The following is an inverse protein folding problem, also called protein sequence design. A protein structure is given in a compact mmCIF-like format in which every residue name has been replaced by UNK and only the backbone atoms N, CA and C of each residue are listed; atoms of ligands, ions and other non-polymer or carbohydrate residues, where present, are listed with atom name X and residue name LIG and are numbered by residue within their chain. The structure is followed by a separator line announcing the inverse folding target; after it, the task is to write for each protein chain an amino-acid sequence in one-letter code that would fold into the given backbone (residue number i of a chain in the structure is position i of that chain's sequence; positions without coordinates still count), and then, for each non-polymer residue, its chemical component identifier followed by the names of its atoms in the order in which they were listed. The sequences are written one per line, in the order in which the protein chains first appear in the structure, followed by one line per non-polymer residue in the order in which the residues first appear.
data_IF_479682040575
#
_entry.id   IF_479682040575
#
_cell.length_a   1.000
_cell.length_b   1.000
_cell.length_c   1.000
_cell.angle_alpha   90.00
_cell.angle_beta   90.00
_cell.angle_gamma   90.00
#
_symmetry.space_group_name_H-M   'P 1'
#
loop_
_entity.id
_entity.type
_entity.pdbx_description
1 polymer ?
#
# COMPACT_ATOMS: atom_id res chain seq x y z
N UNK A 1 -15.67 -19.99 -12.03
CA UNK A 1 -14.51 -19.56 -12.40
C UNK A 1 -13.65 -18.75 -11.72
N UNK A 2 -12.61 -19.03 -11.30
CA UNK A 2 -11.72 -18.07 -10.49
C UNK A 2 -11.96 -17.31 -11.07
N UNK A 3 -11.87 -16.21 -10.07
CA UNK A 3 -11.61 -14.35 -10.64
C UNK A 3 -10.29 -14.35 -11.10
N UNK A 4 -10.09 -13.67 -11.97
CA UNK A 4 -8.96 -12.75 -12.99
C UNK A 4 -9.31 -11.44 -13.16
N UNK A 5 -7.98 -10.44 -13.48
CA UNK A 5 -8.38 -9.07 -14.33
C UNK A 5 -7.51 -9.68 -15.05
N UNK A 6 -8.19 -9.42 -16.68
CA UNK A 6 -7.85 -9.72 -17.40
C UNK A 6 -7.84 -8.40 -18.37
N UNK A 7 -8.21 -7.14 -17.85
CA UNK A 7 -8.68 -5.90 -18.49
C UNK A 7 -7.93 -4.89 -18.03
N UNK A 8 -6.92 -3.87 -19.32
CA UNK A 8 -6.29 -3.16 -19.16
C UNK A 8 -6.72 -2.08 -17.98
N UNK A 9 -7.87 -1.52 -18.33
CA UNK A 9 -8.36 -0.22 -17.02
C UNK A 9 -8.82 -1.05 -15.80
N UNK A 10 -8.92 -2.48 -15.61
CA UNK A 10 -8.99 -3.10 -14.10
C UNK A 10 -7.88 -3.06 -13.54
N UNK A 11 -6.59 -3.59 -13.87
CA UNK A 11 -5.63 -3.38 -13.46
C UNK A 11 -5.15 -2.19 -13.11
N UNK A 12 -5.07 -0.79 -14.04
CA UNK A 12 -4.88 0.21 -13.91
C UNK A 12 -6.04 0.80 -12.46
N UNK A 13 -6.68 1.13 -12.65
CA UNK A 13 -7.55 0.73 -11.57
C UNK A 13 -6.86 0.57 -10.06
N UNK A 14 -6.84 -0.41 -10.53
CA UNK A 14 -5.96 -0.81 -9.13
C UNK A 14 -5.03 -0.83 -8.78
N UNK A 15 -3.92 -0.40 -9.54
CA UNK A 15 -2.44 0.01 -9.40
C UNK A 15 -2.78 1.46 -8.96
N UNK A 16 -3.89 2.16 -9.70
CA UNK A 16 -4.07 3.70 -9.02
C UNK A 16 -3.85 3.98 -7.87
N UNK A 17 -5.12 2.85 -7.12
CA UNK A 17 -5.72 2.65 -5.92
C UNK A 17 -4.41 2.59 -4.28
N UNK A 18 -3.83 1.23 -5.62
CA UNK A 18 -2.19 0.93 -4.53
C UNK A 18 -1.62 2.22 -4.46
N UNK A 19 -1.30 3.36 -5.50
CA UNK A 19 -0.49 4.20 -5.53
C UNK A 19 -1.09 5.68 -4.48
N UNK A 20 -2.63 5.48 -4.28
CA UNK A 20 -3.00 6.34 -3.48
C UNK A 20 -3.05 5.66 -2.56
N UNK A 21 -3.11 4.93 -1.63
CA UNK A 21 -2.96 4.18 -0.31
C UNK A 21 -1.58 4.80 0.16
N UNK A 22 -0.23 4.57 -0.64
CA UNK A 22 0.97 4.33 -0.44
C UNK A 22 1.46 6.32 -0.41
N UNK A 23 0.53 6.78 -0.80
CA UNK A 23 0.56 8.68 -1.04
C UNK A 23 0.19 9.10 0.06
N UNK A 24 -1.37 8.60 0.05
CA UNK A 24 -2.56 9.86 1.08
C UNK A 24 -2.74 8.42 2.54
N UNK A 25 -2.57 7.80 2.27
CA UNK A 25 -2.97 6.44 3.81
C UNK A 25 -1.77 5.83 3.95
N UNK A 26 -0.71 6.21 3.67
CA UNK A 26 0.41 5.52 4.37
C UNK A 26 1.34 6.74 4.88
N UNK A 27 1.28 7.55 3.24
CA UNK A 27 2.81 9.08 3.75
C UNK A 27 2.57 9.87 4.99
N UNK A 28 1.01 10.61 4.39
CA UNK A 28 0.26 11.84 5.36
C UNK A 28 -0.29 11.38 6.48
N UNK A 29 -0.43 10.09 6.52
CA UNK A 29 -1.14 9.83 8.04
C UNK A 29 -0.22 9.36 9.22
N UNK A 30 1.12 8.35 8.72
CA UNK A 30 2.10 8.13 9.57
C UNK A 30 3.04 9.22 9.97
N UNK A 31 3.17 9.99 8.94
CA UNK A 31 3.94 11.77 9.49
C UNK A 31 2.94 12.44 10.58
N UNK A 32 1.52 12.48 10.03
CA UNK A 32 0.73 12.60 11.66
C UNK A 32 1.00 12.10 12.92
N UNK A 33 0.50 10.74 12.85
CA UNK A 33 1.01 9.75 13.38
C UNK A 33 2.17 10.39 14.45
N UNK A 34 3.57 10.10 13.54
CA UNK A 34 4.77 10.30 14.10
C UNK A 34 5.22 12.07 14.98
N UNK A 35 4.24 12.68 14.99
CA UNK A 35 3.97 13.87 15.35
C UNK A 35 3.40 13.64 16.80
N UNK A 36 2.63 12.62 16.95
CA UNK A 36 1.79 12.51 18.06
C UNK A 36 1.88 11.68 19.02
N UNK A 37 3.31 10.46 18.67
CA UNK A 37 3.63 9.30 19.57
C UNK A 37 4.56 10.23 20.01
N UNK A 38 4.78 9.83 21.44
CA UNK A 38 5.72 10.26 22.33
C UNK A 38 6.60 8.95 23.11
N UNK A 39 6.81 7.90 22.52
CA UNK A 39 7.98 6.82 22.96
C UNK A 39 8.57 6.52 21.45
N UNK A 40 9.99 6.38 21.65
CA UNK A 40 10.80 6.73 21.05
C UNK A 40 10.25 4.93 19.91
N UNK A 41 9.79 4.12 19.91
CA UNK A 41 9.62 2.86 19.81
C UNK A 41 8.70 2.54 18.78
N UNK A 42 7.52 3.61 19.23
CA UNK A 42 6.96 3.99 18.25
C UNK A 42 6.90 4.64 17.16
N UNK A 43 7.96 6.44 17.51
CA UNK A 43 8.73 6.81 16.64
C UNK A 43 9.27 5.85 14.92
N UNK A 44 10.30 5.37 15.81
CA UNK A 44 10.86 4.64 14.91
C UNK A 44 10.48 3.46 14.09
N UNK A 45 9.17 2.52 14.22
CA UNK A 45 7.99 2.32 13.60
C UNK A 45 7.69 2.74 12.74
N UNK A 46 7.21 4.30 13.15
CA UNK A 46 6.03 5.06 12.29
C UNK A 46 7.07 5.45 11.06
N UNK A 47 8.17 5.88 11.73
CA UNK A 47 9.13 6.22 10.66
C UNK A 47 10.03 4.86 9.08
N UNK A 48 10.28 4.02 9.94
CA UNK A 48 10.08 2.96 8.82
C UNK A 48 9.55 2.88 8.09
N UNK A 49 8.04 2.64 8.43
CA UNK A 49 7.10 2.14 7.48
C UNK A 49 6.86 3.49 6.90
N UNK A 50 7.03 4.83 6.85
CA UNK A 50 7.02 6.14 6.38
C UNK A 50 7.92 5.85 5.41
N UNK A 51 9.28 5.67 5.85
CA UNK A 51 10.43 5.41 4.70
C UNK A 51 10.49 4.13 3.69
N UNK A 52 9.54 3.27 4.10
CA UNK A 52 9.89 1.69 3.33
C UNK A 52 8.69 1.77 2.13
N UNK A 53 7.07 3.07 2.46
CA UNK A 53 6.23 3.59 1.68
C UNK A 53 6.80 4.39 0.38
N UNK A 54 7.88 5.02 1.11
CA UNK A 54 8.30 5.83 -0.48
C UNK A 54 9.00 5.24 -1.06
N UNK A 55 9.33 4.43 -0.92
CA UNK A 55 10.38 3.18 -1.75
C UNK A 55 9.10 1.80 -2.50
N UNK A 56 8.34 1.64 -1.82
CA UNK A 56 7.04 1.45 -2.13
C UNK A 56 6.44 2.52 -3.38
N UNK A 57 5.98 3.71 -3.02
CA UNK A 57 5.38 4.86 -4.26
C UNK A 57 6.35 4.71 -5.59
N UNK A 58 8.08 4.59 -5.41
CA UNK A 58 9.23 4.19 -6.66
C UNK A 58 8.96 2.87 -6.97
N UNK A 59 8.45 1.74 -6.60
CA UNK A 59 7.97 0.23 -7.41
C UNK A 59 6.93 0.62 -7.79
N UNK A 60 5.86 1.45 -7.46
CA UNK A 60 4.54 1.54 -8.69
C UNK A 60 5.01 2.54 -9.48
N UNK A 61 5.78 3.83 -9.42
CA UNK A 61 6.55 4.24 -10.38
C UNK A 61 6.57 3.52 -11.45
N UNK A 62 7.75 3.08 -11.09
CA UNK A 62 8.51 1.59 -11.72
C UNK A 62 7.73 1.16 -12.75
N UNK A 63 6.27 0.29 -12.13
CA UNK A 63 5.54 -0.47 -12.71
C UNK A 63 4.86 0.77 -13.60
N UNK A 64 4.32 2.01 -13.68
CA UNK A 64 4.28 2.72 -14.41
C UNK A 64 4.77 2.94 -15.84
N UNK A 65 6.13 3.33 -15.52
CA UNK A 65 6.87 3.17 -16.65
C UNK A 65 6.89 2.49 -17.22
N UNK A 66 7.08 0.99 -16.97
CA UNK A 66 6.57 -0.03 -17.81
C UNK A 66 5.20 -0.80 -18.14
N UNK A 67 4.66 0.04 -17.74
CA UNK A 67 2.80 -0.45 -18.62
C UNK A 67 2.76 0.36 -19.04
N UNK A 68 2.38 0.32 -20.85
CA UNK A 68 1.92 0.66 -22.00
C UNK A 68 0.65 1.19 -21.51
N UNK A 69 1.28 3.15 -21.55
CA UNK A 69 0.08 3.77 -21.59
C UNK A 69 -0.56 3.80 -20.66
N UNK A 70 0.14 3.36 -19.04
CA UNK A 70 -0.19 3.63 -17.96
C UNK A 70 0.46 5.10 -17.09
N UNK A 71 -0.42 5.55 -16.62
CA UNK A 71 0.02 7.13 -15.51
C UNK A 71 -1.09 6.42 -14.50
N UNK A 72 0.36 6.70 -13.19
CA UNK A 72 -0.71 6.33 -11.99
C UNK A 72 -0.61 7.21 -11.16
N UNK A 73 -0.48 8.43 -11.39
CA UNK A 73 -0.92 9.56 -10.66
C UNK A 73 -2.07 10.45 -11.04
N UNK A 74 -2.00 9.49 -12.56
CA UNK A 74 -3.71 10.53 -12.93
C UNK A 74 -4.88 9.28 -12.61
N UNK A 75 -4.08 7.88 -12.68
CA UNK A 75 -5.40 7.06 -12.00
C UNK A 75 -5.68 6.96 -10.66
N UNK A 76 -4.59 7.55 -10.27
CA UNK A 76 -4.84 8.04 -8.48
C UNK A 76 -5.53 9.44 -8.30
N UNK A 77 -5.19 10.23 -8.91
CA UNK A 77 -6.33 11.48 -8.52
C UNK A 77 -7.62 11.24 -8.86
N UNK A 78 -8.56 10.52 -9.44
CA UNK A 78 -9.55 9.87 -9.49
C UNK A 78 -10.36 9.71 -8.38
N UNK A 79 -9.41 9.13 -7.27
CA UNK A 79 -10.10 8.73 -5.91
C UNK A 79 -10.14 10.21 -5.04
N UNK A 80 -10.89 10.53 -4.37
CA UNK A 80 -11.52 11.40 -3.33
C UNK A 80 -10.25 11.31 -2.44
N UNK A 81 -9.82 12.46 -2.00
CA UNK A 81 -8.94 13.00 -0.86
C UNK A 81 -9.53 12.30 0.37
N UNK A 82 -9.34 11.66 0.98
CA UNK A 82 -9.81 11.04 2.56
C UNK A 82 -8.55 11.66 3.66
N UNK A 83 -9.09 12.66 4.36
CA UNK A 83 -8.31 13.67 5.57
C UNK A 83 -8.33 12.50 6.76
N UNK A 84 -7.22 12.47 7.13
CA UNK A 84 -7.00 11.52 8.16
C UNK A 84 -6.93 12.86 9.34
N UNK A 85 -7.19 12.01 10.54
CA UNK A 85 -7.78 12.55 11.84
C UNK A 85 -7.22 12.22 12.85
N UNK A 86 -6.15 11.73 13.61
CA UNK A 86 -5.53 11.28 14.87
C UNK A 86 -5.52 11.75 15.99
N UNK A 87 -6.11 13.14 15.70
CA UNK A 87 -6.45 14.37 17.20
C UNK A 87 -7.61 13.87 18.25
N UNK A 88 -6.98 13.16 19.26
CA UNK A 88 -7.67 12.45 20.58
C UNK A 88 -7.94 11.08 20.48
N UNK A 89 -7.44 10.63 19.17
CA UNK A 89 -6.70 9.16 19.39
C UNK A 89 -5.69 8.68 20.64
N UNK A 90 -5.91 7.84 20.68
CA UNK A 90 -4.59 7.34 22.21
C UNK A 90 -3.45 6.46 20.86
N UNK A 91 -2.37 6.24 21.40
CA UNK A 91 -1.53 5.99 20.81
C UNK A 91 -1.80 4.57 20.06
N UNK A 92 -1.97 3.29 21.21
CA UNK A 92 -2.61 2.04 20.24
C UNK A 92 -3.69 2.10 19.73
N UNK A 93 -4.67 3.21 19.60
CA UNK A 93 -5.37 3.60 18.43
C UNK A 93 -4.73 4.06 17.32
N UNK A 94 -4.40 4.73 17.38
CA UNK A 94 -3.37 5.18 16.20
C UNK A 94 -2.63 4.20 15.23
N UNK A 95 -1.87 3.27 16.28
CA UNK A 95 -1.19 2.20 16.37
C UNK A 95 -1.51 1.02 15.31
N UNK A 96 -3.17 1.04 15.81
CA UNK A 96 -4.00 0.09 15.24
C UNK A 96 -4.44 0.73 13.87
N UNK A 97 -4.97 1.46 13.87
CA UNK A 97 -5.31 2.45 12.46
C UNK A 97 -4.75 2.25 11.38
N UNK A 98 -3.46 2.47 11.86
CA UNK A 98 -2.03 2.05 11.07
C UNK A 98 -2.32 0.96 10.24
N UNK A 99 -1.58 0.28 11.12
CA UNK A 99 -2.15 -1.06 10.68
C UNK A 99 -3.37 -1.99 9.75
N UNK A 100 -4.30 -1.05 9.79
CA UNK A 100 -5.46 -1.28 8.99
C UNK A 100 -5.22 -1.18 7.59
N UNK A 101 -4.64 -0.02 7.37
CA UNK A 101 -3.88 0.19 6.36
C UNK A 101 -2.99 -0.46 5.67
N UNK A 102 -2.43 -1.05 6.25
CA UNK A 102 -1.04 -1.65 6.06
C UNK A 102 -1.78 -3.17 5.39
N UNK A 103 -2.52 -3.55 6.22
CA UNK A 103 -3.50 -4.73 6.02
C UNK A 103 -4.45 -4.74 4.38
N UNK A 104 -4.61 -3.19 4.32
CA UNK A 104 -5.09 -3.26 3.44
C UNK A 104 -4.63 -2.36 1.88
N UNK A 105 -3.29 -2.34 2.08
CA UNK A 105 -2.27 -2.57 1.22
C UNK A 105 -1.74 -3.56 1.08
N UNK A 106 -1.66 -4.80 1.68
CA UNK A 106 -1.41 -6.35 1.43
C UNK A 106 -2.77 -6.70 0.71
N UNK A 107 -3.31 -7.02 1.39
CA UNK A 107 -4.81 -7.77 0.24
C UNK A 107 -4.82 -7.45 -1.23
N UNK A 108 -4.56 -5.93 -0.98
CA UNK A 108 -4.61 -5.29 -2.58
C UNK A 108 -3.65 -5.39 -3.35
N UNK A 109 -2.42 -5.39 -2.83
CA UNK A 109 -1.32 -5.88 -3.61
C UNK A 109 -1.53 -7.98 -3.56
N UNK A 110 -1.61 -8.45 -2.94
CA UNK A 110 -2.05 -10.06 -3.16
C UNK A 110 -2.89 -10.03 -4.04
N UNK A 111 -3.83 -9.47 -3.54
CA UNK A 111 -4.67 -10.15 -5.40
C UNK A 111 -4.77 -9.28 -6.49
N UNK A 112 -3.92 -8.03 -6.79
CA UNK A 112 -3.01 -7.90 -7.64
C UNK A 112 -2.49 -8.86 -8.54
N UNK A 113 -1.16 -9.56 -7.43
CA UNK A 113 -0.39 -10.73 -7.68
C UNK A 113 -1.38 -11.89 -8.15
N UNK A 114 -1.94 -12.38 -7.27
CA UNK A 114 -2.57 -13.64 -7.70
C UNK A 114 -3.60 -13.97 -8.87
N UNK A 115 -4.06 -12.84 -8.79
CA UNK A 115 -5.64 -12.74 -10.02
C UNK A 115 -5.02 -12.36 -11.55
N UNK A 116 -4.23 -11.26 -11.89
CA UNK A 116 -3.58 -10.93 -12.39
C UNK A 116 -3.37 -11.74 -13.64
N UNK A 117 -3.66 -12.08 -15.19
CA UNK A 117 -3.90 -12.48 -15.81
C UNK A 117 -1.85 -12.22 -16.34
N UNK A 118 -1.20 -13.54 -16.60
CA UNK A 118 0.22 -13.18 -17.08
C UNK A 118 0.13 -12.70 -18.73
N UNK A 119 -0.91 -13.39 -19.55
CA UNK A 119 -1.34 -12.81 -20.95
C UNK A 119 -1.82 -11.37 -20.68
N UNK A 120 -2.22 -10.70 -19.58
CA UNK A 120 -2.61 -9.60 -19.82
C UNK A 120 -1.25 -8.75 -19.85
N UNK A 121 -0.15 -9.07 -18.86
CA UNK A 121 1.14 -8.50 -18.88
C UNK A 121 1.84 -8.66 -19.57
N UNK A 122 2.02 -9.87 -20.21
CA UNK A 122 3.12 -10.17 -21.33
C UNK A 122 2.69 -9.33 -22.67
N UNK A 123 1.11 -8.55 -22.41
CA UNK A 123 0.66 -7.92 -23.92
C UNK A 123 1.24 -6.13 -23.53
N UNK A 124 1.23 -5.81 -21.88
CA UNK A 124 1.13 -4.30 -21.71
C UNK A 124 2.74 -3.87 -20.98
N UNK A 125 3.81 -5.25 -20.64
CA UNK A 125 4.75 -4.47 -20.18
C UNK A 125 5.87 -4.20 -21.67
N UNK A 126 6.45 -2.99 -21.53
CA UNK A 126 7.05 -3.07 -22.57
C UNK A 126 8.60 -2.94 -22.64
N UNK A 127 9.24 -4.35 -21.09
CA UNK A 127 10.18 -4.79 -21.43
C UNK A 127 10.28 -6.08 -21.50
N UNK A 128 11.60 -6.90 -21.99
CA UNK A 128 11.75 -8.17 -22.56
C UNK A 128 11.19 -9.31 -21.30
N UNK A 129 11.31 -8.99 -20.34
CA UNK A 129 10.73 -9.87 -19.03
C UNK A 129 10.01 -9.61 -18.51
N UNK A 130 8.15 -10.00 -18.55
CA UNK A 130 7.37 -9.69 -18.21
C UNK A 130 7.17 -10.50 -16.46
N UNK A 131 8.10 -11.27 -16.40
CA UNK A 131 8.46 -11.64 -15.00
C UNK A 131 8.87 -10.92 -14.23
N UNK A 132 9.08 -9.48 -14.53
CA UNK A 132 10.17 -8.36 -14.13
C UNK A 132 8.93 -8.07 -12.93
N UNK A 133 7.60 -7.52 -13.47
CA UNK A 133 6.24 -7.48 -13.05
C UNK A 133 5.77 -7.82 -11.97
N UNK A 134 5.70 -9.62 -12.03
CA UNK A 134 5.09 -10.32 -10.72
C UNK A 134 6.32 -10.20 -9.89
N UNK A 135 7.82 -10.00 -9.66
CA UNK A 135 8.45 -9.69 -8.81
C UNK A 135 8.41 -8.68 -8.09
N UNK A 136 8.18 -7.59 -8.79
CA UNK A 136 8.31 -6.25 -8.00
C UNK A 136 6.89 -6.30 -7.35
N UNK A 137 5.77 -7.04 -8.11
CA UNK A 137 4.70 -7.23 -6.99
C UNK A 137 4.78 -8.12 -5.83
N UNK A 138 5.43 -8.86 -5.90
CA UNK A 138 5.39 -10.09 -5.07
C UNK A 138 6.28 -9.48 -3.78
N UNK A 139 7.46 -8.57 -3.77
CA UNK A 139 8.00 -7.96 -3.05
C UNK A 139 7.62 -6.47 -2.22
N UNK A 140 6.46 -5.94 -3.14
CA UNK A 140 5.51 -5.22 -2.40
C UNK A 140 4.60 -5.94 -1.08
N UNK A 141 3.70 -7.23 -1.57
CA UNK A 141 3.40 -7.95 -0.73
C UNK A 141 3.99 -8.50 0.37
N UNK A 142 5.83 -9.02 0.63
CA UNK A 142 6.59 -9.13 1.50
C UNK A 142 6.59 -7.93 2.49
N UNK A 143 6.75 -6.77 1.47
CA UNK A 143 7.18 -5.25 2.50
C UNK A 143 5.90 -4.99 3.51
N UNK A 144 4.82 -5.07 3.27
CA UNK A 144 3.16 -4.55 3.94
C UNK A 144 3.40 -6.18 4.93
N UNK A 145 3.84 -7.69 4.39
CA UNK A 145 3.26 -7.87 5.68
C UNK A 145 4.49 -8.05 6.74
N UNK A 146 5.81 -7.52 6.44
CA UNK A 146 6.82 -7.40 7.13
C UNK A 146 6.32 -6.01 8.42
N UNK A 147 6.02 -4.74 7.57
CA UNK A 147 4.92 -4.01 8.71
C UNK A 147 3.56 -4.31 9.29
N UNK A 148 3.32 -4.74 8.99
CA UNK A 148 2.17 -5.59 9.60
C UNK A 148 2.89 -6.31 11.05
N UNK A 149 3.39 -7.32 10.46
CA UNK A 149 4.10 -7.80 11.99
C UNK A 149 4.56 -7.03 12.76
N UNK A 150 5.33 -5.72 12.51
CA UNK A 150 5.78 -4.77 13.20
C UNK A 150 4.95 -4.25 14.19
N UNK A 151 3.28 -3.79 13.37
CA UNK A 151 2.36 -3.27 14.57
C UNK A 151 1.30 -4.47 15.04
N UNK A 152 1.47 -5.62 14.82
CA UNK A 152 0.83 -6.79 15.57
C UNK A 152 0.65 -6.16 17.04
N UNK A 153 1.68 -6.42 17.51
CA UNK A 153 2.07 -6.03 19.16
C UNK A 153 0.71 -5.08 19.41
N UNK A 154 0.01 -3.69 18.35
CA UNK A 154 -0.19 -3.00 19.29
C UNK A 154 -2.07 -3.40 18.63
N UNK A 155 -2.49 -4.41 18.04
CA UNK A 155 -3.72 -4.70 17.45
C UNK A 155 -4.43 -5.24 19.07
N UNK A 156 -4.04 -5.53 19.87
CA UNK A 156 -4.61 -6.18 20.50
C UNK A 156 -4.67 -5.67 21.90
N UNK A 157 -4.47 -4.91 22.39
CA UNK A 157 -5.18 -3.25 23.18
C UNK A 157 -5.91 -3.10 23.34
N UNK A 158 -6.86 -2.79 22.23
CA UNK A 158 -8.60 -1.83 22.39
C UNK A 158 -9.49 -2.86 23.36
N UNK A 159 -8.91 -3.03 24.42
CA UNK A 159 -10.29 -3.25 25.57
C UNK A 159 -11.29 -1.93 25.67
N UNK A 160 -11.95 -1.80 24.88
CA UNK A 160 -12.70 -0.56 25.38
C UNK A 160 -13.69 -0.68 26.36
N UNK A 161 -13.24 -0.54 27.26
CA UNK A 161 -13.98 -0.35 28.52
C UNK A 161 -15.47 0.38 28.45
N UNK A 162 -16.65 -0.15 27.49
CA UNK A 162 -17.88 -0.01 27.66
C UNK A 162 -18.92 0.47 28.98
#
# INVERSE_FOLDING_TARGET
MAFKITEKSELYSLLGKAYWLESQLEGASQWEAYLLVKEQKHMDILFKISHDSEAHRSIINLLSYHLEGFDVEKAASEIKEERFNFKKMHVEEIMAEIMRYEMLAHDLYSRILDHTSEDLIKKLWNRKSYEEYFKLMKWLVNQEEGHIKLLQPYAGKIKRIL
#
